data_IF_433990318385
#
_entry.id   IF_433990318385
#
_cell.length_a   1.000
_cell.length_b   1.000
_cell.length_c   1.000
_cell.angle_alpha   90.00
_cell.angle_beta   90.00
_cell.angle_gamma   90.00
#
_symmetry.space_group_name_H-M   'P 1'
#
loop_
_entity.id
_entity.type
_entity.pdbx_description
1 polymer ?
#
# COMPACT_ATOMS: atom_id res chain seq x y z
N UNK A 1 -14.70 9.35 -8.40
CA UNK A 1 -14.64 8.86 -7.11
C UNK A 1 -12.87 8.99 -6.84
N UNK A 2 -12.75 9.93 -5.84
CA UNK A 2 -11.54 10.36 -4.78
C UNK A 2 -10.51 9.16 -4.33
N UNK A 3 -9.74 9.03 -5.04
CA UNK A 3 -8.58 8.05 -4.83
C UNK A 3 -7.39 8.38 -3.82
N UNK A 4 -7.29 8.27 -2.99
CA UNK A 4 -5.51 8.54 -2.22
C UNK A 4 -4.40 7.46 -2.82
N UNK A 5 -3.52 7.63 -3.01
CA UNK A 5 -2.20 6.44 -2.78
C UNK A 5 -1.27 6.80 -1.41
N UNK A 6 -1.29 5.46 -1.24
CA UNK A 6 -0.74 5.90 0.16
C UNK A 6 1.20 5.27 0.04
N UNK A 7 1.72 6.00 0.07
CA UNK A 7 3.32 4.79 0.32
C UNK A 7 4.08 4.39 1.52
N UNK A 8 4.50 3.75 1.41
CA UNK A 8 4.98 2.70 2.93
C UNK A 8 6.54 2.47 2.52
N UNK A 9 7.44 2.06 3.36
CA UNK A 9 8.62 1.56 3.45
C UNK A 9 8.68 0.03 3.74
N UNK A 10 8.47 -1.17 2.82
CA UNK A 10 8.92 -1.72 2.81
C UNK A 10 10.02 -2.38 2.95
N UNK A 11 10.69 -2.56 3.99
CA UNK A 11 12.19 -3.13 4.32
C UNK A 11 13.46 -2.20 3.40
N UNK A 12 12.78 -0.92 2.80
CA UNK A 12 13.93 -0.69 1.91
C UNK A 12 13.14 -0.20 0.89
N UNK A 13 11.82 -1.18 0.77
CA UNK A 13 11.60 -1.25 -0.96
C UNK A 13 10.36 -0.42 -0.73
N UNK A 14 10.08 1.17 -1.90
CA UNK A 14 8.79 1.68 -1.59
C UNK A 14 7.81 0.88 -2.07
N UNK A 15 6.73 0.61 -1.02
CA UNK A 15 5.52 0.11 -2.07
C UNK A 15 4.36 1.37 -1.89
N UNK A 16 3.30 0.72 -2.94
CA UNK A 16 2.05 2.18 -2.72
C UNK A 16 0.76 1.54 -2.98
N UNK A 17 -0.20 1.98 -2.06
CA UNK A 17 -1.66 0.98 -2.12
C UNK A 17 -2.43 2.33 -2.51
N UNK A 18 -3.10 2.15 -3.27
CA UNK A 18 -4.37 2.59 -3.46
C UNK A 18 -6.06 2.44 -2.85
N UNK A 19 -5.98 3.68 -2.15
CA UNK A 19 -7.26 3.63 -1.01
C UNK A 19 -8.19 4.17 -1.54
N UNK A 20 -9.90 4.30 -1.29
CA UNK A 20 -10.79 5.44 -1.04
C UNK A 20 -10.58 6.34 -0.30
N UNK A 21 -10.90 8.04 -0.48
CA UNK A 21 -11.07 8.90 -0.01
C UNK A 21 -11.89 8.54 1.55
N UNK A 22 -13.13 7.85 1.22
CA UNK A 22 -13.40 7.58 2.90
C UNK A 22 -13.04 6.65 3.74
N UNK A 23 -12.24 5.67 2.93
CA UNK A 23 -11.65 4.37 4.14
C UNK A 23 -9.89 5.47 4.65
N UNK A 24 -9.70 6.24 4.05
CA UNK A 24 -8.16 6.98 4.47
C UNK A 24 -9.44 7.73 5.26
N UNK A 25 -9.92 8.62 5.23
CA UNK A 25 -10.52 9.12 6.46
C UNK A 25 -10.77 8.63 7.51
N UNK A 26 -12.04 7.43 7.04
CA UNK A 26 -12.03 6.65 8.59
C UNK A 26 -10.44 6.08 9.68
N UNK A 27 -9.87 5.70 8.96
CA UNK A 27 -8.57 5.16 9.37
C UNK A 27 -7.26 6.49 9.34
N UNK A 28 -8.07 7.28 9.73
CA UNK A 28 -7.34 8.39 9.68
C UNK A 28 -5.69 8.46 9.57
N UNK A 29 -5.24 8.07 8.20
CA UNK A 29 -4.14 8.09 7.62
C UNK A 29 -3.26 9.59 7.57
N UNK A 30 -2.17 8.92 8.65
CA UNK A 30 -1.48 10.26 8.37
C UNK A 30 -0.12 9.76 8.41
N UNK A 31 1.30 11.02 7.92
CA UNK A 31 2.35 11.10 7.66
C UNK A 31 3.25 10.34 9.39
N UNK A 32 4.09 9.28 8.65
CA UNK A 32 5.16 8.68 9.62
C UNK A 32 4.34 8.22 10.80
N UNK A 33 3.29 7.36 10.51
CA UNK A 33 2.71 6.41 11.34
C UNK A 33 3.00 5.00 10.44
N UNK A 34 3.42 3.87 11.65
CA UNK A 34 3.44 2.53 11.49
C UNK A 34 1.94 2.20 11.21
N UNK A 35 1.98 1.16 10.45
CA UNK A 35 0.44 0.17 9.51
C UNK A 35 0.88 -1.02 9.23
N UNK A 36 -0.18 -1.90 9.62
CA UNK A 36 0.23 -3.35 9.19
C UNK A 36 -0.69 -3.09 7.76
N UNK A 37 -0.15 -3.69 6.96
CA UNK A 37 -0.54 -3.82 5.49
C UNK A 37 -0.72 -5.23 5.31
N UNK A 38 -2.13 -5.67 4.51
CA UNK A 38 -2.44 -7.00 4.30
C UNK A 38 -2.45 -6.89 2.50
N UNK A 39 -1.96 -8.02 2.25
CA UNK A 39 -1.71 -8.36 1.02
C UNK A 39 -2.29 -9.23 0.74
N UNK A 40 -2.62 -10.16 -0.13
CA UNK A 40 -3.72 -11.45 -0.46
C UNK A 40 -2.81 -11.97 -1.09
N UNK A 41 -2.44 -13.38 -1.23
CA UNK A 41 -1.58 -14.17 -1.71
C UNK A 41 -2.24 -14.32 -3.27
N UNK A 42 -3.17 -14.51 -3.43
CA UNK A 42 -3.84 -14.54 -4.81
C UNK A 42 -3.19 -13.37 -5.84
N UNK A 43 -3.11 -12.04 -5.37
CA UNK A 43 -2.95 -10.85 -6.00
C UNK A 43 -1.71 -11.16 -6.11
N UNK A 44 -0.74 -11.26 -5.49
CA UNK A 44 1.04 -11.54 -5.82
C UNK A 44 1.06 -12.05 -7.38
N UNK A 45 1.80 -11.07 -8.65
CA UNK A 45 2.20 -11.45 -9.47
C UNK A 45 3.81 -11.60 -9.37
N UNK A 46 4.21 -13.11 -9.07
CA UNK A 46 5.52 -13.81 -9.19
C UNK A 46 6.20 -13.26 -10.71
N UNK A 47 7.31 -12.13 -10.85
CA UNK A 47 8.16 -12.42 -11.95
C UNK A 47 9.59 -12.71 -12.07
N UNK A 48 9.68 -14.10 -12.55
CA UNK A 48 10.91 -14.32 -13.23
C UNK A 48 12.20 -12.69 -13.50
N UNK A 49 13.13 -12.58 -12.88
CA UNK A 49 14.12 -12.01 -13.51
C UNK A 49 15.56 -12.72 -14.25
N UNK A 50 14.79 -12.70 -15.35
CA UNK A 50 16.03 -13.42 -16.40
C UNK A 50 16.83 -12.42 -16.45
N UNK A 51 18.26 -12.31 -15.91
CA UNK A 51 19.47 -11.46 -16.41
C UNK A 51 19.91 -11.64 -17.82
#
# INVERSE_FOLDING_TARGET
>A
ELLYQVFFDFKGNELSSIITKEKALELEICKNQEWLCFVKANDIVLRSHSA
#
